data_IF_351005206370
#
_entry.id   IF_351005206370
#
_cell.length_a   1.000
_cell.length_b   1.000
_cell.length_c   1.000
_cell.angle_alpha   90.00
_cell.angle_beta   90.00
_cell.angle_gamma   90.00
#
_symmetry.space_group_name_H-M   'P 1'
#
loop_
_entity.id
_entity.type
_entity.pdbx_description
1 polymer ?
#
# COMPACT_ATOMS: atom_id res chain seq x y z
N UNK A 1 39.63 1.55 -9.08
CA UNK A 1 40.37 2.76 -8.98
C UNK A 1 40.03 3.38 -7.73
N UNK A 2 41.18 3.50 -7.29
CA UNK A 2 42.36 3.65 -6.72
C UNK A 2 43.23 3.22 -5.71
N UNK A 3 44.14 2.46 -5.58
CA UNK A 3 45.87 3.07 -5.34
C UNK A 3 46.35 2.80 -4.00
N UNK A 4 46.93 1.88 -3.55
CA UNK A 4 47.96 1.42 -2.25
C UNK A 4 48.38 2.89 -2.16
N UNK A 5 49.30 2.92 -0.72
CA UNK A 5 50.42 3.46 -0.33
C UNK A 5 50.57 2.88 0.89
N UNK A 6 51.94 2.06 0.70
CA UNK A 6 52.60 1.24 1.56
C UNK A 6 53.92 2.22 1.83
N UNK A 7 54.23 2.28 3.02
CA UNK A 7 55.47 3.07 3.48
C UNK A 7 56.79 2.11 4.47
N UNK A 8 57.23 1.52 4.22
CA UNK A 8 58.44 1.22 4.57
C UNK A 8 59.56 2.25 5.12
N UNK A 9 59.82 2.18 6.28
CA UNK A 9 61.34 2.73 6.24
C UNK A 9 62.34 2.32 6.85
N UNK A 10 63.51 1.55 6.38
CA UNK A 10 64.28 0.85 6.39
C UNK A 10 65.47 2.15 6.85
N UNK A 11 66.15 2.11 8.04
CA UNK A 11 67.44 2.82 8.84
C UNK A 11 68.88 1.81 8.64
N UNK A 12 69.87 1.48 7.73
CA UNK A 12 70.69 1.52 7.87
C UNK A 12 72.15 2.73 7.97
N UNK A 13 72.82 2.41 9.08
CA UNK A 13 74.12 3.36 8.59
C UNK A 13 75.10 2.62 9.95
N UNK A 14 76.03 1.65 9.66
CA UNK A 14 77.74 2.11 9.49
C UNK A 14 77.95 2.73 10.81
N UNK A 15 79.46 2.44 11.54
CA UNK A 15 79.97 3.31 12.28
C UNK A 15 81.01 2.07 12.67
N UNK A 16 82.44 1.96 12.23
CA UNK A 16 83.25 1.13 12.80
C UNK A 16 84.03 1.61 13.96
N UNK A 17 84.62 0.60 14.43
CA UNK A 17 85.34 0.86 15.49
C UNK A 17 86.42 1.10 15.92
N UNK A 18 86.73 2.02 17.52
CA UNK A 18 87.93 2.49 17.99
C UNK A 18 88.63 1.34 18.97
N UNK A 19 89.39 0.63 19.28
CA UNK A 19 90.29 0.53 20.03
C UNK A 19 91.12 0.84 20.79
N UNK A 20 91.08 1.16 21.76
CA UNK A 20 92.11 1.66 22.88
C UNK A 20 92.35 0.51 24.46
N UNK A 21 93.31 0.26 24.62
CA UNK A 21 93.96 -0.99 25.02
C UNK A 21 94.20 0.58 26.51
N UNK A 22 94.23 0.33 27.68
CA UNK A 22 94.64 0.78 28.93
C UNK A 22 94.38 -0.45 30.03
N UNK A 23 95.57 -0.59 30.23
CA UNK A 23 96.50 -1.50 31.24
C UNK A 23 95.63 -1.61 33.24
N UNK A 24 95.77 -2.41 33.74
CA UNK A 24 94.69 -3.19 34.79
C UNK A 24 95.76 -2.59 36.11
N UNK A 25 94.53 -1.95 37.06
CA UNK A 25 94.89 -1.30 38.13
C UNK A 25 94.18 -3.18 39.34
N UNK A 26 95.37 -3.09 39.34
CA UNK A 26 94.92 -3.91 40.85
C UNK A 26 94.39 -3.46 41.98
N UNK A 27 93.18 -4.36 42.35
CA UNK A 27 92.43 -3.61 43.41
C UNK A 27 91.90 -5.43 43.87
N UNK A 28 91.86 -5.35 45.03
CA UNK A 28 91.14 -6.45 45.77
C UNK A 28 89.98 -7.52 45.38
N UNK A 29 90.90 -8.74 44.99
CA UNK A 29 90.20 -9.79 44.83
C UNK A 29 88.72 -10.37 45.68
N UNK A 30 87.47 -9.40 45.17
CA UNK A 30 86.22 -10.46 45.47
C UNK A 30 85.70 -10.97 43.88
N UNK A 31 86.15 -11.94 43.98
CA UNK A 31 85.95 -12.95 42.76
C UNK A 31 84.56 -13.12 42.55
N UNK A 32 83.81 -11.88 42.09
CA UNK A 32 82.36 -12.09 41.95
C UNK A 32 82.42 -13.24 40.92
N UNK A 33 81.91 -14.22 40.72
CA UNK A 33 81.49 -15.04 39.06
C UNK A 33 80.40 -14.40 38.63
N UNK A 34 81.15 -13.53 37.63
CA UNK A 34 79.95 -13.49 37.06
C UNK A 34 79.41 -14.18 35.92
N UNK A 35 78.49 -14.96 36.54
CA UNK A 35 77.10 -16.03 36.18
C UNK A 35 76.44 -15.49 35.43
N UNK A 36 76.95 -16.23 33.70
CA UNK A 36 76.10 -15.80 32.20
C UNK A 36 74.75 -15.95 32.73
N UNK A 37 74.22 -14.64 32.04
CA UNK A 37 72.63 -14.53 32.17
C UNK A 37 71.66 -15.78 31.76
N UNK A 38 71.27 -16.74 32.51
CA UNK A 38 70.29 -17.78 32.09
C UNK A 38 69.42 -17.42 31.10
N UNK A 39 69.32 -17.92 29.82
CA UNK A 39 68.36 -17.76 29.23
C UNK A 39 66.73 -18.13 29.60
N UNK A 40 65.60 -17.30 29.13
CA UNK A 40 64.18 -17.51 29.72
C UNK A 40 64.03 -19.02 28.81
N UNK A 41 64.59 -19.37 28.19
CA UNK A 41 64.41 -21.01 27.54
C UNK A 41 65.07 -21.99 28.25
N UNK A 42 66.52 -21.68 29.06
CA UNK A 42 67.33 -22.18 29.24
C UNK A 42 66.77 -22.56 31.12
N UNK A 43 65.95 -21.97 31.32
CA UNK A 43 65.54 -21.47 32.65
C UNK A 43 64.09 -22.87 32.88
N UNK A 44 63.27 -22.31 31.48
CA UNK A 44 62.28 -23.73 30.80
C UNK A 44 62.60 -24.91 31.02
N UNK A 45 63.79 -25.57 30.55
CA UNK A 45 64.21 -26.73 30.16
C UNK A 45 64.91 -27.34 31.98
N UNK A 46 65.38 -26.99 32.86
CA UNK A 46 65.89 -27.17 33.84
C UNK A 46 64.68 -28.15 34.61
N UNK A 47 64.63 -29.23 34.91
CA UNK A 47 63.61 -30.15 35.46
C UNK A 47 63.02 -29.53 36.56
N UNK A 48 62.09 -29.14 37.19
CA UNK A 48 61.10 -28.61 37.73
C UNK A 48 60.17 -29.22 38.59
N UNK A 49 59.73 -29.23 39.67
CA UNK A 49 58.16 -28.93 39.95
C UNK A 49 57.18 -28.16 39.10
N UNK A 50 57.51 -27.11 39.07
CA UNK A 50 57.25 -25.77 38.40
C UNK A 50 56.83 -25.81 36.74
N UNK A 51 55.87 -26.47 36.07
CA UNK A 51 56.18 -26.58 34.81
C UNK A 51 55.23 -25.49 34.13
N UNK A 52 53.81 -25.20 34.54
CA UNK A 52 52.84 -24.00 34.04
C UNK A 52 52.64 -22.62 35.69
N UNK A 53 51.10 -22.68 35.63
CA UNK A 53 50.69 -21.16 36.37
C UNK A 53 49.86 -22.32 37.65
N UNK A 54 49.57 -23.15 37.09
CA UNK A 54 48.74 -24.38 38.05
C UNK A 54 49.59 -24.96 39.28
N UNK A 55 50.87 -25.82 38.55
CA UNK A 55 51.68 -26.00 39.54
C UNK A 55 52.97 -24.79 40.29
N UNK A 56 52.80 -23.75 39.73
CA UNK A 56 53.38 -22.48 40.24
C UNK A 56 52.69 -21.95 41.44
N UNK A 57 51.50 -21.99 41.46
CA UNK A 57 50.59 -21.61 42.49
C UNK A 57 50.37 -22.49 43.49
N UNK A 58 50.40 -23.91 42.94
CA UNK A 58 50.72 -24.67 44.12
C UNK A 58 51.95 -24.93 44.78
N UNK A 59 53.05 -24.66 44.25
CA UNK A 59 54.40 -24.49 44.52
C UNK A 59 54.61 -23.38 45.67
N UNK A 60 54.31 -22.22 45.53
CA UNK A 60 54.37 -21.25 46.24
C UNK A 60 52.96 -20.95 47.17
N UNK A 61 52.53 -21.91 47.43
CA UNK A 61 51.04 -22.49 48.66
C UNK A 61 52.37 -23.02 49.58
N UNK A 62 52.83 -24.23 48.79
CA UNK A 62 53.58 -25.63 49.54
C UNK A 62 54.49 -25.21 50.42
N UNK A 63 55.13 -23.66 49.87
CA UNK A 63 56.43 -23.11 50.76
C UNK A 63 55.88 -21.75 51.73
N UNK A 64 54.59 -22.00 51.34
CA UNK A 64 54.16 -20.89 52.82
C UNK A 64 54.32 -19.33 52.32
N UNK A 65 55.06 -19.24 51.00
CA UNK A 65 54.87 -17.76 50.33
C UNK A 65 53.55 -17.17 50.13
N UNK A 66 52.75 -17.55 49.62
CA UNK A 66 51.23 -17.50 49.32
C UNK A 66 50.39 -18.02 50.50
N UNK A 67 48.88 -17.49 50.60
CA UNK A 67 47.87 -17.91 51.42
C UNK A 67 47.40 -18.56 50.15
N UNK A 68 46.23 -19.83 50.50
CA UNK A 68 45.34 -20.75 49.31
C UNK A 68 44.47 -19.62 48.52
N UNK A 69 44.30 -19.07 49.19
CA UNK A 69 42.55 -18.32 48.81
C UNK A 69 43.08 -17.07 48.00
N UNK A 70 43.81 -16.07 48.26
CA UNK A 70 44.44 -14.59 47.76
C UNK A 70 44.53 -14.95 46.23
N UNK A 71 44.44 -14.09 45.29
CA UNK A 71 44.65 -14.23 43.98
C UNK A 71 45.73 -13.52 44.24
N UNK A 72 46.53 -13.41 42.75
CA UNK A 72 48.18 -13.21 43.36
C UNK A 72 48.35 -12.31 41.85
N UNK A 73 47.90 -10.71 42.63
CA UNK A 73 48.07 -10.13 42.18
C UNK A 73 49.58 -9.22 41.80
N UNK A 74 49.97 -8.07 41.01
CA UNK A 74 51.12 -7.79 40.91
C UNK A 74 51.94 -7.45 41.99
N UNK A 75 51.63 -6.71 42.80
CA UNK A 75 51.40 -6.12 44.22
C UNK A 75 51.93 -7.53 44.87
N UNK A 76 51.19 -8.70 45.07
CA UNK A 76 51.39 -9.75 45.76
C UNK A 76 52.96 -10.58 45.36
N UNK A 77 52.35 -10.68 43.84
CA UNK A 77 54.02 -11.12 43.57
C UNK A 77 55.84 -10.43 43.24
N UNK A 78 54.86 -9.56 43.61
CA UNK A 78 56.48 -8.29 43.80
C UNK A 78 57.07 -8.53 44.95
N UNK A 79 55.91 -8.74 46.20
CA UNK A 79 56.15 -8.84 47.45
C UNK A 79 56.73 -10.22 47.80
N UNK A 80 56.47 -11.50 46.94
CA UNK A 80 56.47 -12.60 47.03
C UNK A 80 58.27 -12.95 46.56
N UNK A 81 58.51 -12.25 45.07
CA UNK A 81 60.10 -11.63 45.03
C UNK A 81 60.63 -11.07 45.81
N UNK A 82 60.43 -10.39 46.48
CA UNK A 82 61.16 -9.44 47.57
C UNK A 82 61.49 -10.84 48.50
N UNK A 83 60.48 -11.36 49.40
CA UNK A 83 60.68 -12.39 50.20
C UNK A 83 61.56 -13.36 49.89
N UNK A 84 61.30 -13.57 48.60
CA UNK A 84 62.57 -14.89 48.05
C UNK A 84 63.59 -14.63 47.66
N UNK A 85 64.05 -12.94 47.87
CA UNK A 85 65.71 -12.69 47.80
C UNK A 85 66.10 -12.36 49.30
N UNK A 86 65.33 -12.62 50.49
CA UNK A 86 65.59 -12.88 51.87
C UNK A 86 65.76 -13.84 51.87
N UNK A 87 65.47 -15.40 51.58
CA UNK A 87 65.71 -16.63 51.34
C UNK A 87 67.09 -16.80 51.72
N UNK A 88 67.69 -16.91 52.75
CA UNK A 88 69.39 -17.18 52.65
C UNK A 88 69.95 -18.05 51.84
N UNK A 89 71.29 -17.68 50.96
CA UNK A 89 72.46 -17.84 49.67
C UNK A 89 72.14 -19.36 50.46
N UNK A 90 71.97 -20.13 51.29
CA UNK A 90 72.64 -21.50 51.39
C UNK A 90 71.93 -22.40 50.46
N UNK A 91 70.65 -22.20 50.01
CA UNK A 91 69.93 -23.40 48.99
C UNK A 91 69.69 -22.45 47.25
N UNK A 92 70.33 -22.58 46.51
CA UNK A 92 70.32 -22.41 45.29
C UNK A 92 68.83 -22.76 44.21
N UNK A 93 67.95 -23.78 44.84
CA UNK A 93 67.38 -24.86 44.49
C UNK A 93 66.05 -24.02 44.78
N UNK A 94 66.02 -24.10 45.79
CA UNK A 94 64.09 -23.32 45.93
C UNK A 94 63.54 -21.78 45.98
N UNK A 95 64.98 -21.11 45.80
CA UNK A 95 65.41 -19.43 45.52
C UNK A 95 64.89 -19.71 43.86
N UNK A 96 65.60 -20.55 42.60
CA UNK A 96 64.95 -20.90 41.56
C UNK A 96 64.09 -20.99 41.34
N UNK A 97 63.39 -21.98 41.88
CA UNK A 97 62.08 -22.76 41.53
C UNK A 97 60.69 -21.82 41.82
N UNK A 98 60.98 -21.01 43.16
CA UNK A 98 60.21 -20.57 43.65
C UNK A 98 59.76 -18.67 42.68
N UNK A 99 61.48 -18.24 41.88
CA UNK A 99 61.41 -17.82 40.96
C UNK A 99 60.36 -17.94 39.99
N UNK A 100 61.20 -19.12 39.54
CA UNK A 100 60.11 -20.22 38.79
C UNK A 100 58.58 -19.61 38.48
N UNK A 101 58.03 -19.97 39.77
CA UNK A 101 56.96 -19.88 39.68
C UNK A 101 56.02 -18.94 39.58
N UNK A 102 56.81 -17.73 40.12
CA UNK A 102 56.13 -16.35 40.29
C UNK A 102 56.32 -15.77 38.69
N UNK A 103 57.44 -15.96 37.39
CA UNK A 103 57.19 -16.31 36.12
C UNK A 103 56.49 -16.38 35.98
N UNK A 104 55.93 -17.90 35.95
CA UNK A 104 54.97 -18.35 34.82
C UNK A 104 53.50 -17.90 35.38
N UNK A 105 53.17 -17.52 36.57
CA UNK A 105 51.71 -16.61 37.19
C UNK A 105 52.28 -15.21 36.43
N UNK A 106 53.15 -14.64 36.24
CA UNK A 106 53.31 -13.15 35.72
C UNK A 106 52.87 -13.28 34.43
N UNK A 107 53.62 -14.16 33.49
CA UNK A 107 53.15 -14.60 32.26
C UNK A 107 51.64 -15.22 32.11
N UNK A 108 51.09 -15.46 32.86
CA UNK A 108 49.06 -15.51 32.75
C UNK A 108 48.67 -14.37 32.90
N UNK A 109 48.72 -13.01 33.96
CA UNK A 109 48.73 -12.33 34.21
C UNK A 109 49.03 -10.92 32.50
N UNK A 110 50.49 -11.57 31.96
CA UNK A 110 50.57 -10.71 30.93
C UNK A 110 49.13 -11.18 29.99
N UNK A 111 48.83 -12.23 30.03
CA UNK A 111 47.78 -12.60 28.57
C UNK A 111 46.39 -12.34 29.37
N UNK A 112 46.26 -12.68 30.62
CA UNK A 112 45.02 -12.06 31.00
C UNK A 112 44.74 -10.48 30.37
N UNK A 113 45.70 -9.83 30.56
CA UNK A 113 45.85 -8.70 30.30
C UNK A 113 45.57 -8.13 28.92
N UNK A 114 46.24 -8.75 28.07
CA UNK A 114 45.92 -9.05 26.39
C UNK A 114 44.40 -9.36 26.16
N UNK A 115 44.25 -10.37 26.91
CA UNK A 115 43.06 -10.62 26.90
C UNK A 115 41.49 -10.03 26.92
N UNK A 116 41.80 -8.98 28.41
CA UNK A 116 41.25 -7.71 28.60
C UNK A 116 41.11 -6.72 27.50
N UNK A 117 42.52 -6.32 27.20
CA UNK A 117 42.66 -5.05 26.51
C UNK A 117 41.63 -5.72 24.65
N UNK A 118 42.19 -6.89 24.51
CA UNK A 118 41.38 -7.13 23.40
C UNK A 118 39.83 -7.58 23.14
N UNK A 119 39.08 -7.81 24.12
CA UNK A 119 38.06 -8.06 24.31
C UNK A 119 37.25 -6.30 24.86
N UNK A 120 38.36 -5.54 25.13
CA UNK A 120 37.21 -4.45 25.39
C UNK A 120 37.66 -3.60 24.04
N UNK A 121 38.24 -3.46 23.06
CA UNK A 121 38.79 -3.16 22.03
C UNK A 121 37.43 -3.72 20.97
N UNK A 122 37.52 -5.16 20.92
CA UNK A 122 35.96 -5.65 20.40
C UNK A 122 34.48 -5.16 20.86
N UNK A 123 34.68 -5.27 21.86
CA UNK A 123 33.78 -4.78 22.44
C UNK A 123 32.94 -3.05 21.73
N UNK A 124 34.04 -2.10 21.81
CA UNK A 124 33.97 -0.86 21.38
C UNK A 124 33.75 -0.44 19.90
N UNK A 125 34.35 -1.76 19.46
CA UNK A 125 34.21 -1.12 17.36
C UNK A 125 33.09 -2.43 16.74
N UNK A 126 32.94 -3.14 17.93
CA UNK A 126 31.43 -4.03 17.72
C UNK A 126 30.92 -3.33 17.92
N UNK A 127 30.23 -2.52 19.07
CA UNK A 127 29.15 -1.91 19.81
C UNK A 127 28.74 -0.89 18.88
N UNK A 128 29.81 -0.10 18.46
CA UNK A 128 29.61 0.85 17.52
C UNK A 128 29.32 0.57 16.07
N UNK A 129 29.49 -0.57 15.32
CA UNK A 129 28.91 -1.09 13.96
C UNK A 129 27.79 -1.57 14.55
N UNK A 130 27.26 -2.38 15.10
CA UNK A 130 26.30 -2.72 15.71
C UNK A 130 25.03 -1.87 15.44
N UNK A 131 25.49 -0.64 16.40
CA UNK A 131 24.62 0.62 16.80
C UNK A 131 24.31 1.03 15.61
N UNK A 132 25.47 1.23 14.38
CA UNK A 132 25.33 2.51 13.21
C UNK A 132 24.59 1.60 11.97
N UNK A 133 24.60 -0.24 12.13
CA UNK A 133 24.23 -0.63 11.30
C UNK A 133 22.41 -0.74 11.36
N UNK A 134 22.41 -0.80 13.00
CA UNK A 134 20.59 -0.87 13.19
C UNK A 134 20.32 0.35 12.49
N UNK A 135 20.88 1.42 13.12
CA UNK A 135 20.28 2.72 12.97
C UNK A 135 19.97 2.52 11.46
N UNK A 136 20.94 2.59 10.40
CA UNK A 136 20.97 2.35 9.41
C UNK A 136 20.02 1.58 8.52
N UNK A 137 19.34 0.32 8.98
CA UNK A 137 18.89 -0.80 9.06
C UNK A 137 17.04 -0.15 9.23
N UNK A 138 17.18 0.12 10.39
CA UNK A 138 15.83 0.57 10.99
C UNK A 138 15.09 1.57 10.74
N UNK A 139 16.03 3.01 10.68
CA UNK A 139 15.83 4.21 10.57
C UNK A 139 14.74 4.41 9.39
N UNK A 140 15.31 4.05 8.18
CA UNK A 140 14.55 3.80 6.45
C UNK A 140 12.95 3.29 6.64
N UNK A 141 13.10 2.16 7.75
CA UNK A 141 12.00 1.59 7.81
C UNK A 141 10.64 2.24 8.65
N UNK A 142 11.49 3.01 9.69
CA UNK A 142 10.23 3.89 10.89
C UNK A 142 10.23 5.21 10.18
N UNK A 143 10.81 5.62 9.01
CA UNK A 143 9.95 6.64 8.23
C UNK A 143 9.17 5.98 7.33
N UNK A 144 9.37 4.92 6.66
CA UNK A 144 8.86 4.57 5.66
C UNK A 144 6.87 4.92 6.13
N UNK A 145 7.30 3.94 7.08
CA UNK A 145 5.93 3.62 8.38
C UNK A 145 5.49 4.97 8.91
N UNK A 146 5.88 5.92 9.09
CA UNK A 146 5.54 7.03 9.71
C UNK A 146 4.86 7.66 8.64
N UNK A 147 5.60 7.65 7.54
CA UNK A 147 4.68 8.76 5.84
C UNK A 147 3.89 7.77 5.48
N UNK A 148 3.61 6.33 5.56
CA UNK A 148 2.26 5.70 5.39
C UNK A 148 1.38 5.78 5.95
N UNK A 149 1.42 6.11 7.72
CA UNK A 149 0.37 6.19 8.97
C UNK A 149 -0.83 7.89 8.21
N UNK A 150 0.79 8.92 7.99
CA UNK A 150 0.47 10.03 7.57
C UNK A 150 -0.55 10.43 6.13
N UNK A 151 0.23 9.60 5.35
CA UNK A 151 -0.72 9.19 4.17
C UNK A 151 -2.18 8.30 4.17
N UNK A 152 -2.68 7.36 5.30
CA UNK A 152 -3.31 6.90 6.08
C UNK A 152 -4.36 7.67 6.21
N UNK A 153 -3.99 8.48 7.48
CA UNK A 153 -4.89 9.86 8.22
C UNK A 153 -5.46 10.59 7.17
N UNK A 154 -4.83 11.44 6.22
CA UNK A 154 -4.90 12.26 5.04
C UNK A 154 -6.04 11.56 4.22
N UNK A 155 -6.16 10.17 3.90
CA UNK A 155 -7.35 9.48 3.04
C UNK A 155 -8.83 9.25 3.81
N UNK A 156 -7.96 9.04 5.20
CA UNK A 156 -9.07 8.99 6.53
C UNK A 156 -9.80 10.29 6.54
N UNK A 157 -9.45 11.24 6.39
CA UNK A 157 -10.04 12.61 6.40
C UNK A 157 -10.52 12.81 5.08
N UNK A 158 -10.78 12.66 4.38
CA UNK A 158 -10.72 12.87 3.01
C UNK A 158 -11.90 11.75 2.88
N UNK A 159 -12.01 10.76 3.32
CA UNK A 159 -13.21 9.73 3.31
C UNK A 159 -14.74 10.28 4.54
N UNK A 160 -14.02 10.95 5.64
CA UNK A 160 -14.87 11.29 6.19
C UNK A 160 -15.29 12.57 5.94
N UNK A 161 -14.85 13.33 5.37
CA UNK A 161 -15.42 14.89 4.11
C UNK A 161 -16.35 14.22 3.59
N UNK A 162 -15.68 13.21 2.57
CA UNK A 162 -16.85 12.93 1.43
C UNK A 162 -18.07 12.03 2.36
N UNK A 163 -18.11 11.81 3.37
CA UNK A 163 -19.24 11.29 3.89
C UNK A 163 -20.21 12.11 4.63
N UNK A 164 -19.55 13.46 5.03
CA UNK A 164 -20.23 14.45 5.59
C UNK A 164 -21.24 15.35 4.15
N UNK A 165 -20.36 14.83 3.00
CA UNK A 165 -21.00 15.61 1.72
C UNK A 165 -22.34 14.63 1.38
N UNK A 166 -22.29 13.45 1.51
CA UNK A 166 -23.47 12.06 1.06
C UNK A 166 -24.42 12.59 1.67
N UNK A 167 -23.84 12.67 3.42
CA UNK A 167 -24.91 12.52 4.05
C UNK A 167 -25.97 13.88 3.90
N UNK A 168 -25.05 14.81 4.08
CA UNK A 168 -25.94 15.93 3.79
C UNK A 168 -26.77 16.09 2.77
N UNK A 169 -26.26 15.66 1.61
CA UNK A 169 -26.90 15.80 -0.16
C UNK A 169 -27.88 14.66 -0.04
N UNK A 170 -28.00 13.49 0.69
CA UNK A 170 -29.21 12.88 1.50
C UNK A 170 -30.33 13.69 2.10
N UNK A 171 -29.72 13.93 3.26
CA UNK A 171 -30.99 15.03 4.05
C UNK A 171 -31.69 15.93 2.95
N UNK A 172 -30.94 16.30 2.10
CA UNK A 172 -31.67 17.57 1.41
C UNK A 172 -33.02 16.92 0.28
N UNK A 173 -32.10 15.96 -0.76
CA UNK A 173 -32.78 15.02 -1.55
C UNK A 173 -34.22 14.52 -0.29
N UNK A 174 -34.09 13.61 0.47
CA UNK A 174 -34.98 13.49 1.43
C UNK A 174 -36.43 14.59 1.53
N UNK A 175 -35.54 15.74 2.06
CA UNK A 175 -36.30 16.87 2.21
C UNK A 175 -37.03 17.59 0.88
N UNK A 176 -36.39 17.42 -0.24
CA UNK A 176 -36.98 17.55 -1.63
C UNK A 176 -38.18 16.89 -1.72
N UNK A 177 -38.04 15.24 -1.67
CA UNK A 177 -38.90 14.06 -2.01
C UNK A 177 -39.77 14.08 -0.84
N UNK A 178 -40.05 14.33 0.24
CA UNK A 178 -41.04 14.54 1.51
C UNK A 178 -42.35 16.51 0.57
N UNK A 179 -41.63 17.16 0.31
CA UNK A 179 -42.22 18.32 -0.01
C UNK A 179 -42.87 17.88 -1.61
N UNK A 180 -42.18 17.30 -1.97
CA UNK A 180 -43.03 16.40 -3.58
C UNK A 180 -43.89 15.44 -3.55
N UNK A 181 -43.49 14.73 -2.17
CA UNK A 181 -44.80 13.93 -2.05
C UNK A 181 -46.26 14.68 -1.47
N UNK A 182 -45.91 15.82 -0.84
CA UNK A 182 -46.71 16.50 -0.26
C UNK A 182 -47.68 17.47 -1.72
N UNK A 183 -46.81 17.90 -2.24
CA UNK A 183 -47.87 18.28 -3.41
C UNK A 183 -48.53 17.79 -4.08
N UNK A 184 -47.97 16.31 -4.30
CA UNK A 184 -48.72 15.02 -4.89
C UNK A 184 -50.51 15.04 -4.34
N UNK A 185 -50.07 14.88 -3.04
CA UNK A 185 -51.05 14.39 -2.28
C UNK A 185 -52.30 14.99 -2.60
N UNK A 186 -51.95 16.90 -2.11
CA UNK A 186 -53.01 18.06 -2.67
C UNK A 186 -53.08 17.57 -3.82
N UNK A 187 -52.75 17.81 -4.79
CA UNK A 187 -52.93 17.64 -6.10
C UNK A 187 -54.11 16.55 -6.60
N UNK A 188 -53.71 15.53 -5.82
CA UNK A 188 -55.06 14.19 -5.67
C UNK A 188 -56.13 14.64 -5.17
N UNK A 189 -55.71 15.28 -4.31
CA UNK A 189 -57.05 15.65 -3.42
C UNK A 189 -57.65 16.17 -3.78
N UNK A 190 -57.33 17.36 -4.67
CA UNK A 190 -57.76 18.35 -5.37
C UNK A 190 -58.75 17.94 -6.36
N UNK A 191 -57.82 16.73 -7.40
CA UNK A 191 -58.16 15.85 -8.43
C UNK A 191 -59.56 15.25 -7.97
N UNK A 192 -59.67 14.57 -7.19
CA UNK A 192 -60.59 13.44 -6.85
C UNK A 192 -61.97 14.71 -6.32
N UNK A 193 -61.72 15.84 -5.46
CA UNK A 193 -63.03 16.53 -5.09
C UNK A 193 -63.51 17.06 -7.00
N UNK A 194 -62.47 17.78 -8.17
CA UNK A 194 -62.85 17.74 -8.87
C UNK A 194 -63.55 16.75 -10.21
N UNK A 195 -63.58 15.64 -9.62
CA UNK A 195 -64.18 14.39 -10.57
C UNK A 195 -65.22 14.04 -9.85
N UNK A 196 -65.48 14.13 -8.23
CA UNK A 196 -66.79 14.06 -7.68
C UNK A 196 -67.90 15.52 -8.15
N UNK A 197 -67.45 16.65 -8.07
CA UNK A 197 -67.92 17.58 -8.91
C UNK A 197 -68.59 16.82 -10.00
N UNK A 198 -67.72 16.60 -10.57
CA UNK A 198 -68.20 16.26 -12.60
C UNK A 198 -68.77 14.69 -12.60
N UNK A 199 -68.88 14.12 -11.27
CA UNK A 199 -69.96 13.27 -11.36
C UNK A 199 -71.32 13.38 -11.05
N UNK A 200 -71.28 14.36 -9.48
CA UNK A 200 -72.40 15.00 -9.81
C UNK A 200 -72.92 15.96 -10.41
N UNK A 201 -72.36 16.69 -11.24
CA UNK A 201 -72.90 17.40 -12.14
C UNK A 201 -73.74 16.40 -13.49
N UNK A 202 -72.91 15.33 -13.85
CA UNK A 202 -73.13 14.40 -15.16
C UNK A 202 -74.31 13.76 -14.41
N UNK A 203 -74.48 12.94 -13.18
CA UNK A 203 -75.79 12.71 -12.56
C UNK A 203 -76.95 13.61 -12.49
N UNK A 204 -76.92 15.13 -12.35
CA UNK A 204 -77.86 16.33 -12.18
C UNK A 204 -78.70 16.17 -13.81
N UNK A 205 -77.46 15.93 -15.13
CA UNK A 205 -77.70 16.05 -16.24
C UNK A 205 -78.43 15.44 -16.92
N UNK A 206 -78.92 13.76 -16.23
CA UNK A 206 -79.39 12.56 -16.80
C UNK A 206 -80.69 12.82 -16.67
N UNK A 207 -81.60 13.09 -16.05
CA UNK A 207 -82.80 13.23 -16.17
C UNK A 207 -83.13 13.97 -17.12
N UNK A 208 -82.45 15.54 -17.80
CA UNK A 208 -82.60 16.33 -18.69
C UNK A 208 -82.07 15.79 -20.43
N UNK A 209 -81.14 15.15 -20.16
CA UNK A 209 -80.87 14.16 -21.53
C UNK A 209 -81.92 13.31 -22.03
N UNK A 210 -82.50 12.58 -20.80
CA UNK A 210 -83.32 11.69 -20.77
C UNK A 210 -84.79 12.01 -21.01
N UNK A 211 -85.47 13.31 -20.49
CA UNK A 211 -86.42 13.84 -21.32
C UNK A 211 -86.15 14.46 -22.51
N UNK A 212 -85.16 14.76 -23.18
CA UNK A 212 -84.60 15.18 -24.49
C UNK A 212 -84.87 13.89 -25.41
N UNK A 213 -84.71 12.88 -25.03
CA UNK A 213 -84.36 12.09 -26.25
C UNK A 213 -85.92 11.60 -26.03
N UNK A 214 -86.59 11.58 -24.93
CA UNK A 214 -87.93 11.00 -25.13
C UNK A 214 -88.79 11.96 -26.02
N UNK A 215 -88.43 13.40 -25.90
CA UNK A 215 -89.41 14.16 -26.92
C UNK A 215 -89.13 13.79 -28.48
N UNK A 216 -87.48 13.70 -28.74
CA UNK A 216 -87.41 13.18 -30.23
C UNK A 216 -87.77 11.72 -30.53
N UNK A 217 -88.23 11.24 -29.73
CA UNK A 217 -88.64 9.81 -29.85
C UNK A 217 -89.97 10.21 -30.16
N UNK A 218 -90.77 10.88 -29.36
CA UNK A 218 -92.28 11.46 -30.05
C UNK A 218 -92.12 12.16 -31.27
N UNK A 219 -91.24 12.91 -31.35
CA UNK A 219 -90.94 13.67 -32.73
C UNK A 219 -91.20 12.69 -33.33
N UNK A 220 -90.41 11.94 -33.51
CA UNK A 220 -90.01 10.90 -34.97
C UNK A 220 -91.24 10.00 -35.06
N UNK A 221 -91.89 9.74 -33.83
CA UNK A 221 -92.96 8.83 -34.13
C UNK A 221 -94.46 9.64 -34.72
N UNK A 222 -94.20 10.84 -34.69
CA UNK A 222 -95.19 11.90 -35.68
C UNK A 222 -94.91 11.94 -36.91
N UNK A 223 -93.59 11.69 -37.60
CA UNK A 223 -92.86 12.12 -38.71
C UNK A 223 -92.91 11.16 -39.86
N UNK A 224 -92.43 9.82 -39.15
CA UNK A 224 -93.25 8.27 -39.71
C UNK A 224 -94.90 8.29 -40.43
N UNK A 225 -95.36 9.03 -39.89
CA UNK A 225 -97.21 9.13 -40.04
C UNK A 225 -96.64 9.71 -41.70
N UNK A 226 -96.43 9.20 -42.53
CA UNK A 226 -96.42 9.62 -44.26
C UNK A 226 -97.66 9.86 -44.82
N UNK A 227 -98.15 11.02 -45.55
CA UNK A 227 -98.69 10.88 -46.86
C UNK A 227 -97.82 10.99 -47.97
N UNK A 228 -97.51 10.53 -49.23
CA UNK A 228 -96.75 9.93 -50.28
C UNK A 228 -95.72 10.45 -50.84
N UNK A 229 -94.90 10.31 -51.07
CA UNK A 229 -93.89 10.89 -52.56
C UNK A 229 -93.06 12.20 -52.40
N UNK A 230 -91.81 12.31 -53.11
CA UNK A 230 -91.09 11.88 -53.91
C UNK A 230 -89.59 12.42 -53.93
N UNK A 231 -88.23 11.28 -54.44
CA UNK A 231 -86.95 11.87 -54.90
C UNK A 231 -86.34 12.40 -54.48
N UNK A 232 -84.69 11.88 -54.91
CA UNK A 232 -83.62 11.87 -54.64
C UNK A 232 -82.78 12.83 -54.67
N UNK A 233 -82.00 12.89 -53.70
CA UNK A 233 -80.88 14.50 -53.96
C UNK A 233 -79.68 13.60 -53.59
N UNK A 234 -78.34 14.07 -54.46
CA UNK A 234 -76.79 13.47 -54.75
C UNK A 234 -76.38 13.67 -53.66
N UNK A 235 -75.16 12.99 -53.69
CA UNK A 235 -74.16 12.39 -53.04
C UNK A 235 -72.91 13.42 -52.95
N UNK A 236 -72.79 14.40 -52.36
CA UNK A 236 -71.54 14.79 -52.43
C UNK A 236 -70.87 14.88 -51.49
N UNK A 237 -69.44 13.50 -51.74
CA UNK A 237 -68.00 13.22 -51.41
C UNK A 237 -67.64 14.66 -50.77
N UNK A 238 -67.18 14.82 -49.32
CA UNK A 238 -66.15 15.98 -49.12
C UNK A 238 -64.88 15.50 -49.68
N UNK A 239 -64.14 16.18 -50.21
CA UNK A 239 -62.73 15.81 -50.42
C UNK A 239 -62.02 16.31 -49.25
N UNK A 240 -61.50 15.09 -48.38
CA UNK A 240 -60.86 15.81 -47.21
C UNK A 240 -59.39 15.97 -48.05
N UNK A 241 -58.99 17.36 -47.26
CA UNK A 241 -57.57 17.43 -48.42
C UNK A 241 -56.46 17.07 -47.46
N UNK A 242 -55.49 16.80 -48.03
CA UNK A 242 -53.90 15.94 -47.74
C UNK A 242 -53.39 16.54 -45.97
N UNK A 243 -53.77 17.74 -46.11
CA UNK A 243 -53.07 18.05 -44.35
C UNK A 243 -53.47 17.45 -43.71
N UNK A 244 -54.24 16.69 -43.55
CA UNK A 244 -54.94 15.77 -41.87
C UNK A 244 -53.93 14.72 -41.82
N UNK A 245 -53.11 14.08 -43.35
CA UNK A 245 -52.74 13.28 -42.95
C UNK A 245 -51.44 13.53 -41.67
N UNK A 246 -51.09 14.19 -41.43
CA UNK A 246 -49.65 15.07 -40.55
C UNK A 246 -49.72 14.91 -39.38
N UNK A 247 -51.77 14.70 -39.08
CA UNK A 247 -52.04 14.55 -37.61
C UNK A 247 -53.08 13.27 -36.94
N UNK A 248 -52.98 12.55 -37.94
CA UNK A 248 -53.03 11.30 -38.17
C UNK A 248 -51.69 10.30 -37.02
N UNK A 249 -52.64 10.13 -36.00
CA UNK A 249 -51.84 9.29 -35.21
C UNK A 249 -50.85 7.96 -36.15
N UNK A 250 -49.36 8.29 -35.53
CA UNK A 250 -48.67 6.79 -36.43
C UNK A 250 -49.42 5.86 -36.47
N UNK A 251 -49.55 5.06 -37.09
CA UNK A 251 -49.90 3.34 -37.58
C UNK A 251 -48.90 3.22 -36.74
N UNK A 252 -50.11 1.63 -36.03
CA UNK A 252 -49.50 0.61 -35.07
C UNK A 252 -47.93 0.20 -35.22
N UNK A 253 -47.68 0.36 -36.69
CA UNK A 253 -46.16 -0.11 -37.23
C UNK A 253 -45.19 0.77 -37.09
N UNK A 254 -45.79 2.03 -37.39
CA UNK A 254 -44.77 3.12 -37.19
C UNK A 254 -44.65 3.55 -35.82
N UNK A 255 -45.66 3.01 -34.60
CA UNK A 255 -45.22 3.44 -33.23
C UNK A 255 -44.33 2.55 -33.06
N UNK A 256 -44.36 1.31 -33.27
CA UNK A 256 -43.53 -0.04 -33.09
C UNK A 256 -42.63 0.25 -33.32
N UNK A 257 -42.31 0.72 -34.77
CA UNK A 257 -41.15 1.12 -35.63
C UNK A 257 -39.97 1.88 -34.80
N UNK A 258 -40.54 2.90 -34.83
CA UNK A 258 -40.07 4.35 -33.82
C UNK A 258 -39.96 3.99 -32.20
N UNK A 259 -40.75 2.84 -31.25
CA UNK A 259 -40.21 2.84 -30.03
C UNK A 259 -39.20 1.19 -30.27
N UNK A 260 -38.98 0.56 -30.82
CA UNK A 260 -38.00 -0.33 -31.50
C UNK A 260 -36.28 0.38 -31.66
N UNK A 261 -36.13 1.79 -32.27
CA UNK A 261 -35.55 2.21 -32.26
C UNK A 261 -35.18 2.98 -31.51
N UNK A 262 -35.96 3.80 -30.78
CA UNK A 262 -35.63 4.18 -29.25
C UNK A 262 -34.80 3.47 -28.28
N UNK A 263 -35.50 2.10 -27.99
CA UNK A 263 -35.05 1.15 -26.99
C UNK A 263 -33.86 0.84 -27.64
N UNK A 264 -33.00 1.19 -28.59
CA UNK A 264 -31.48 0.87 -28.89
C UNK A 264 -30.50 2.03 -29.09
N UNK A 265 -31.24 2.80 -28.95
CA UNK A 265 -30.41 4.47 -28.57
C UNK A 265 -30.22 4.17 -26.83
N UNK A 266 -28.26 4.98 -26.74
CA UNK A 266 -28.09 5.10 -25.71
C UNK A 266 -28.27 6.40 -25.78
N UNK A 267 -28.82 7.30 -24.43
CA UNK A 267 -28.59 8.78 -24.30
C UNK A 267 -27.75 8.80 -23.35
N UNK A 268 -26.40 9.17 -23.50
CA UNK A 268 -25.10 10.24 -22.58
C UNK A 268 -25.56 11.49 -22.18
N UNK A 269 -26.03 11.63 -20.80
CA UNK A 269 -26.14 13.08 -20.20
C UNK A 269 -25.25 13.42 -19.82
N UNK A 270 -24.20 14.81 -19.98
CA UNK A 270 -23.54 15.15 -19.07
C UNK A 270 -23.96 15.91 -18.19
N UNK A 271 -22.83 16.02 -17.09
CA UNK A 271 -23.40 16.76 -15.97
C UNK A 271 -23.66 17.94 -16.01
N UNK A 272 -23.91 18.34 -15.50
CA UNK A 272 -25.13 20.23 -15.34
C UNK A 272 -23.72 20.87 -15.60
N UNK A 273 -23.78 21.51 -16.55
CA UNK A 273 -22.44 22.58 -16.63
C UNK A 273 -21.00 21.59 -17.39
N UNK A 274 -20.60 20.66 -17.57
CA UNK A 274 -19.95 19.88 -18.33
C UNK A 274 -20.45 19.74 -19.71
N UNK A 275 -19.53 19.83 -20.55
CA UNK A 275 -20.11 19.30 -22.25
C UNK A 275 -18.79 17.63 -22.32
N UNK A 276 -19.48 16.89 -22.72
CA UNK A 276 -18.83 15.65 -23.32
C UNK A 276 -17.82 15.56 -23.94
N UNK A 277 -17.89 16.89 -25.15
CA UNK A 277 -17.26 17.17 -26.31
C UNK A 277 -17.41 18.58 -26.37
N UNK A 278 -16.33 19.43 -27.24
CA UNK A 278 -16.22 20.80 -27.51
C UNK A 278 -17.53 21.05 -28.19
N UNK A 279 -17.95 22.12 -28.03
CA UNK A 279 -19.48 22.31 -28.68
C UNK A 279 -19.25 22.15 -31.05
N UNK A 280 -17.69 22.40 -31.12
CA UNK A 280 -17.37 22.24 -32.42
C UNK A 280 -17.06 21.49 -32.76
N UNK A 281 -17.21 20.31 -32.01
CA UNK A 281 -16.86 19.10 -32.47
C UNK A 281 -17.48 18.27 -33.22
N UNK A 282 -17.02 17.58 -34.54
CA UNK A 282 -17.98 17.20 -35.57
C UNK A 282 -18.44 15.88 -35.13
N UNK A 283 -19.69 15.27 -35.24
CA UNK A 283 -20.16 13.86 -34.90
C UNK A 283 -19.43 12.75 -35.53
N UNK A 284 -18.87 13.13 -36.42
CA UNK A 284 -17.59 12.09 -37.09
C UNK A 284 -16.74 11.66 -36.10
N UNK A 285 -16.22 13.29 -35.64
CA UNK A 285 -14.96 12.83 -34.75
C UNK A 285 -15.11 12.17 -33.23
N UNK A 286 -16.44 12.91 -32.30
CA UNK A 286 -17.16 12.00 -31.58
C UNK A 286 -17.20 10.04 -31.42
N UNK A 287 -17.80 10.09 -32.80
CA UNK A 287 -17.73 8.63 -32.99
C UNK A 287 -16.55 8.13 -33.35
N UNK A 288 -15.80 8.47 -33.60
CA UNK A 288 -14.18 8.25 -33.64
C UNK A 288 -13.49 7.90 -32.04
N UNK A 289 -14.13 9.12 -31.30
CA UNK A 289 -13.71 9.12 -29.91
C UNK A 289 -14.28 7.92 -29.17
N UNK A 290 -15.36 7.38 -29.20
CA UNK A 290 -16.10 7.26 -28.60
C UNK A 290 -15.72 5.47 -28.79
N UNK A 291 -15.35 5.14 -30.52
CA UNK A 291 -14.79 4.06 -30.88
C UNK A 291 -13.78 3.38 -30.33
N UNK A 292 -12.88 4.79 -30.21
CA UNK A 292 -11.32 4.69 -29.44
C UNK A 292 -11.27 4.11 -28.10
N UNK A 293 -12.40 4.77 -27.30
CA UNK A 293 -13.21 4.15 -25.99
C UNK A 293 -13.28 2.93 -25.66
N UNK A 294 -14.48 2.35 -26.38
CA UNK A 294 -15.31 1.28 -26.40
C UNK A 294 -13.60 -0.12 -26.81
N UNK A 295 -12.61 0.65 -27.97
CA UNK A 295 -12.41 -0.68 -27.85
C UNK A 295 -11.01 -0.61 -26.85
N UNK A 296 -10.87 0.70 -26.23
CA UNK A 296 -9.57 0.21 -24.91
C UNK A 296 -10.22 -0.81 -23.60
N UNK A 297 -11.87 -0.08 -23.33
CA UNK A 297 -12.50 -0.74 -22.74
C UNK A 297 -12.45 -2.33 -22.64
N UNK A 298 -12.74 -2.99 -23.53
CA UNK A 298 -12.57 -3.93 -24.28
C UNK A 298 -12.10 -5.27 -23.98
N UNK A 299 -12.03 -6.26 -23.28
CA UNK A 299 -11.49 -7.13 -23.16
C UNK A 299 -12.03 -8.34 -24.05
N UNK A 300 -11.36 -10.02 -23.80
CA UNK A 300 -12.18 -10.66 -24.70
C UNK A 300 -12.54 -11.54 -24.80
N UNK A 301 -13.47 -11.11 -23.78
CA UNK A 301 -14.55 -11.81 -23.62
C UNK A 301 -16.03 -10.73 -23.89
N UNK A 302 -16.12 -9.86 -23.96
CA UNK A 302 -16.78 -8.54 -24.35
C UNK A 302 -17.06 -8.60 -25.91
N UNK A 303 -18.45 -8.34 -26.27
CA UNK A 303 -18.51 -8.82 -27.94
C UNK A 303 -18.13 -7.61 -28.65
N UNK A 304 -18.55 -7.60 -29.87
CA UNK A 304 -17.73 -6.24 -31.14
C UNK A 304 -18.61 -5.72 -31.13
N UNK A 305 -18.49 -4.32 -30.30
CA UNK A 305 -19.60 -2.76 -30.23
C UNK A 305 -19.23 -2.18 -31.44
N UNK A 306 -20.05 -1.55 -32.14
CA UNK A 306 -19.41 -0.66 -32.94
C UNK A 306 -20.70 0.68 -32.85
N UNK A 307 -20.18 1.92 -33.47
CA UNK A 307 -21.22 3.29 -33.21
C UNK A 307 -22.00 3.54 -34.31
N UNK A 308 -23.14 3.15 -35.23
CA UNK A 308 -23.68 3.00 -36.57
C UNK A 308 -23.85 4.78 -36.72
N UNK A 309 -24.58 5.29 -35.91
CA UNK A 309 -24.71 7.04 -35.61
C UNK A 309 -24.51 7.56 -34.18
N UNK A 310 -24.02 9.00 -34.43
CA UNK A 310 -24.39 9.73 -33.44
C UNK A 310 -25.15 11.39 -33.49
N UNK A 311 -26.41 11.38 -32.50
CA UNK A 311 -26.57 12.95 -32.50
C UNK A 311 -26.22 13.61 -31.42
N UNK A 312 -25.76 14.90 -31.61
CA UNK A 312 -25.18 15.69 -30.62
C UNK A 312 -26.86 16.85 -29.98
N UNK A 313 -27.82 16.62 -29.00
CA UNK A 313 -28.25 17.30 -28.46
C UNK A 313 -28.33 18.93 -28.09
N UNK A 314 -29.00 19.74 -28.29
CA UNK A 314 -28.90 21.56 -27.81
C UNK A 314 -28.34 21.44 -26.35
N UNK A 315 -28.84 20.65 -25.62
CA UNK A 315 -28.17 20.71 -23.91
C UNK A 315 -26.54 19.96 -23.58
N UNK A 316 -25.91 19.82 -25.05
CA UNK A 316 -24.67 18.66 -24.81
C UNK A 316 -24.66 17.23 -24.81
N UNK A 317 -26.10 16.38 -24.36
CA UNK A 317 -26.08 15.51 -24.12
C UNK A 317 -25.88 14.97 -25.49
N UNK A 318 -25.57 13.44 -25.79
CA UNK A 318 -25.18 12.71 -27.58
C UNK A 318 -26.16 11.38 -26.59
N UNK A 319 -26.68 11.12 -28.24
CA UNK A 319 -27.78 9.85 -28.71
C UNK A 319 -26.70 8.47 -29.28
N UNK A 320 -26.01 7.68 -28.86
CA UNK A 320 -25.80 7.35 -29.57
C UNK A 320 -26.48 5.63 -29.98
N UNK A 321 -26.10 5.01 -31.88
CA UNK A 321 -26.75 4.32 -31.86
C UNK A 321 -25.93 3.16 -32.82
N UNK A 322 -25.92 1.92 -31.68
CA UNK A 322 -24.89 0.96 -31.92
C UNK A 322 -25.55 0.02 -33.19
N UNK A 323 -24.41 -0.57 -34.04
CA UNK A 323 -24.94 -1.36 -35.46
C UNK A 323 -25.77 -2.45 -34.90
N UNK A 324 -26.65 -2.82 -35.65
CA UNK A 324 -27.75 -3.66 -35.49
C UNK A 324 -26.70 -5.05 -36.67
N UNK A 325 -26.07 -5.83 -36.11
CA UNK A 325 -26.06 -6.96 -36.40
C UNK A 325 -27.08 -7.77 -36.45
N UNK A 326 -27.72 -7.96 -37.32
CA UNK A 326 -28.76 -9.50 -37.45
C UNK A 326 -28.38 -10.81 -37.51
N UNK A 327 -27.14 -10.70 -36.18
CA UNK A 327 -26.49 -12.23 -36.34
C UNK A 327 -27.32 -12.92 -35.45
N UNK A 328 -28.63 -13.40 -35.41
CA UNK A 328 -29.23 -14.35 -34.46
C UNK A 328 -30.33 -15.09 -35.02
N UNK A 329 -30.87 -15.59 -36.55
CA UNK A 329 -31.49 -16.46 -36.82
C UNK A 329 -31.31 -17.43 -35.16
N UNK A 330 -32.73 -17.19 -34.46
CA UNK A 330 -32.76 -17.91 -32.86
C UNK A 330 -32.75 -18.83 -33.50
N UNK A 331 -31.54 -20.02 -33.14
CA UNK A 331 -31.52 -21.30 -32.80
C UNK A 331 -32.52 -21.62 -31.63
N UNK A 332 -33.91 -21.88 -31.54
CA UNK A 332 -34.04 -22.90 -30.97
C UNK A 332 -33.89 -23.86 -31.33
N UNK A 333 -32.99 -24.00 -29.58
CA UNK A 333 -32.50 -25.67 -29.15
C UNK A 333 -33.73 -26.17 -28.76
N UNK A 334 -34.38 -26.80 -29.64
CA UNK A 334 -35.13 -27.94 -29.12
C UNK A 334 -34.84 -28.47 -28.49
N UNK A 335 -35.36 -28.35 -26.88
CA UNK A 335 -34.96 -28.97 -25.69
C UNK A 335 -35.88 -30.45 -26.11
N UNK A 336 -35.67 -31.70 -26.82
CA UNK A 336 -36.27 -32.72 -26.95
C UNK A 336 -34.64 -33.87 -26.15
N UNK A 337 -34.69 -33.70 -24.40
CA UNK A 337 -34.33 -35.03 -23.73
C UNK A 337 -35.06 -36.01 -23.75
N UNK A 338 -34.21 -37.25 -24.28
CA UNK A 338 -34.73 -38.82 -24.27
C UNK A 338 -34.37 -38.95 -22.70
N UNK A 339 -35.79 -39.21 -22.13
CA UNK A 339 -35.54 -40.03 -20.78
C UNK A 339 -34.96 -40.98 -20.70
N UNK A 340 -34.37 -41.25 -20.27
CA UNK A 340 -33.99 -42.93 -20.06
C UNK A 340 -33.30 -43.33 -18.24
#
# INVERSE_FOLDING_TARGET
MTSTRSRSRTSIAHGLPNTRTSSPTLGPNTRKTTRTPITQLEIETIPSEVTDFISAEKYLSKIQLSQSDEPFTLTHLTSILLHITQLSANTPLPVITATRAVAFILKKHTVCEIASAAAKQLTDTLSSRIVNNVIGAIAPQVANVLSTSESLTSTLEQANKLYQSIKAERDEKEESVTIAAGRIEEATEALTISVEICHNTLKALSPSLEATQDRVNHLATQLLSTPPQTQPYANTKPSYSSVTAAFLPPTIDQAVGRAAIRARQILLVPKQGDNLFPPNTSNADIAKKLKEALSNIRDETTPPGDIRAISTLKNGGIIAEPPWKVNSTPQYRSANAPIQ
#
